data_IF_371340706458
#
_entry.id   IF_371340706458
#
_cell.length_a   1.000
_cell.length_b   1.000
_cell.length_c   1.000
_cell.angle_alpha   90.00
_cell.angle_beta   90.00
_cell.angle_gamma   90.00
#
_symmetry.space_group_name_H-M   'P 1'
#
loop_
_entity.id
_entity.type
_entity.pdbx_description
1 polymer ?
#
# COMPACT_ATOMS: atom_id res chain seq x y z
N UNK A 1 14.31 -1.12 -5.64
CA UNK A 1 13.74 -0.35 -4.38
C UNK A 1 12.82 0.68 -4.59
N UNK A 2 12.08 0.70 -3.89
CA UNK A 2 11.05 1.67 -3.97
C UNK A 2 11.26 2.27 -2.99
N UNK A 3 12.06 3.72 -3.67
CA UNK A 3 12.50 4.93 -2.32
C UNK A 3 11.25 6.39 -3.04
N UNK A 4 10.09 5.77 -2.86
CA UNK A 4 9.13 6.62 -3.26
C UNK A 4 8.00 6.64 -2.29
N UNK A 5 7.69 7.72 -1.57
CA UNK A 5 6.31 7.53 -0.86
C UNK A 5 5.30 8.75 -1.11
N UNK A 6 4.60 8.30 -1.94
CA UNK A 6 3.70 9.43 -2.63
C UNK A 6 2.75 10.11 -1.22
N UNK A 7 1.97 11.08 -1.79
CA UNK A 7 1.27 11.46 -1.12
C UNK A 7 0.16 11.02 -1.19
N UNK A 8 -0.99 11.10 0.30
CA UNK A 8 -2.42 10.63 0.45
C UNK A 8 -3.24 11.36 -0.70
N UNK A 9 -3.05 12.18 -1.73
CA UNK A 9 -3.64 13.00 -3.29
C UNK A 9 -2.71 12.45 -3.91
N UNK A 10 -1.86 12.00 -4.15
CA UNK A 10 -1.53 10.79 -5.79
C UNK A 10 -1.86 9.15 -5.14
N UNK A 11 -2.03 8.98 -4.01
CA UNK A 11 -2.53 7.91 -3.94
C UNK A 11 -3.95 8.03 -4.36
N UNK A 12 -4.80 8.69 -3.94
CA UNK A 12 -6.18 9.35 -4.55
C UNK A 12 -6.15 9.45 -6.19
N UNK A 13 -4.95 10.43 -6.78
CA UNK A 13 -5.16 10.05 -8.55
C UNK A 13 -4.84 9.55 -9.18
N UNK A 14 -3.92 8.63 -8.49
CA UNK A 14 -3.34 7.13 -9.26
C UNK A 14 -4.50 5.98 -9.15
N UNK A 15 -5.81 6.18 -8.59
CA UNK A 15 -6.62 5.52 -8.27
C UNK A 15 -7.37 5.25 -9.57
N UNK A 16 -7.51 3.92 -10.44
CA UNK A 16 -8.15 3.93 -11.61
C UNK A 16 -9.26 3.98 -11.82
N UNK A 17 -9.76 4.53 -13.27
CA UNK A 17 -11.42 4.21 -13.58
C UNK A 17 -12.32 3.61 -12.14
N UNK A 18 -11.75 2.40 -12.16
CA UNK A 18 -12.81 1.32 -11.57
C UNK A 18 -12.87 1.27 -10.03
N UNK A 19 -12.08 2.79 -9.69
CA UNK A 19 -12.24 2.48 -8.13
C UNK A 19 -11.25 1.88 -7.59
N UNK A 20 -10.09 1.42 -8.19
CA UNK A 20 -8.99 0.81 -7.13
C UNK A 20 -7.46 0.86 -7.31
N UNK A 21 -6.14 0.12 -7.11
CA UNK A 21 -4.77 0.40 -7.35
C UNK A 21 -4.28 -0.71 -8.32
N UNK A 22 -3.48 -0.57 -9.42
CA UNK A 22 -2.98 -1.38 -9.56
C UNK A 22 -1.78 -2.17 -8.88
N UNK A 23 -1.24 -3.63 -9.05
CA UNK A 23 -0.36 -4.18 -8.84
C UNK A 23 1.05 -2.97 -8.87
N UNK A 24 1.16 -2.79 -9.59
CA UNK A 24 2.42 -2.43 -9.91
C UNK A 24 2.30 -0.83 -9.45
N UNK A 25 1.32 0.03 -9.56
CA UNK A 25 1.15 1.51 -8.45
C UNK A 25 1.63 0.84 -7.07
N UNK A 26 0.89 0.30 -6.20
CA UNK A 26 1.17 -0.37 -5.04
C UNK A 26 2.68 -0.70 -4.64
N UNK A 27 2.98 -1.40 -6.15
CA UNK A 27 4.64 -2.26 -5.82
C UNK A 27 5.38 -0.48 -6.04
N UNK A 28 5.34 0.15 -6.81
CA UNK A 28 6.19 1.67 -6.51
C UNK A 28 6.40 1.76 -5.51
N UNK A 29 5.28 1.92 -4.64
CA UNK A 29 5.00 2.81 -3.06
C UNK A 29 5.25 1.89 -2.10
N UNK A 30 6.35 0.37 -2.40
CA UNK A 30 6.38 -0.87 -1.78
C UNK A 30 5.13 -1.55 -1.00
N UNK A 31 4.06 -1.13 -1.20
CA UNK A 31 2.92 -1.96 -0.71
C UNK A 31 2.77 -3.02 -1.36
N UNK A 32 2.96 -4.08 -0.37
CA UNK A 32 2.64 -5.65 -1.25
C UNK A 32 1.21 -5.60 -1.74
N UNK A 33 0.88 -6.64 -2.78
CA UNK A 33 -0.14 -7.24 -3.14
C UNK A 33 -0.35 -8.74 -2.52
N UNK A 34 -1.73 -8.58 -1.87
CA UNK A 34 -3.04 -7.41 -1.85
C UNK A 34 -2.92 -7.23 -0.69
N UNK A 35 -3.09 -5.97 -1.23
CA UNK A 35 -2.72 -4.50 -0.16
C UNK A 35 -3.38 -4.47 0.90
N UNK A 36 -2.96 -4.57 2.19
CA UNK A 36 -3.61 -4.36 4.00
C UNK A 36 -4.50 -3.84 3.91
N UNK A 37 -5.20 -4.48 4.98
CA UNK A 37 -6.24 -3.34 5.54
C UNK A 37 -5.62 -1.79 6.20
N UNK A 38 -5.78 -0.93 5.60
CA UNK A 38 -5.11 0.33 6.34
C UNK A 38 -3.80 0.88 5.59
N UNK A 39 -3.25 0.12 4.66
CA UNK A 39 -2.12 0.32 3.53
C UNK A 39 -2.12 2.07 3.26
N UNK A 40 -3.75 2.69 2.85
CA UNK A 40 -3.41 3.75 2.34
C UNK A 40 -3.12 5.08 3.79
N UNK A 41 -3.52 4.51 5.42
CA UNK A 41 -2.94 5.64 6.66
C UNK A 41 -1.64 5.37 6.77
N UNK A 42 -1.00 4.08 6.27
CA UNK A 42 0.31 4.08 6.79
C UNK A 42 0.76 4.54 5.66
N UNK A 43 0.89 4.87 4.12
CA UNK A 43 1.58 5.92 3.27
C UNK A 43 1.35 7.64 3.74
N UNK A 44 -0.13 7.81 4.16
CA UNK A 44 0.06 8.75 4.68
C UNK A 44 0.72 9.06 5.71
N UNK A 45 0.94 8.49 6.96
CA UNK A 45 1.82 8.37 8.00
C UNK A 45 3.30 8.46 7.74
N UNK A 46 3.79 7.65 6.74
CA UNK A 46 5.23 7.59 6.13
C UNK A 46 5.45 8.87 5.18
N UNK A 47 4.31 9.66 4.52
CA UNK A 47 4.68 10.74 3.55
C UNK A 47 4.26 11.49 4.85
N UNK A 48 4.32 11.82 5.89
CA UNK A 48 4.23 13.09 7.02
C UNK A 48 5.89 12.76 7.64
N UNK A 49 6.61 11.96 7.40
CA UNK A 49 7.46 11.14 8.23
C UNK A 49 7.73 11.14 9.45
N UNK A 50 6.63 9.91 9.38
CA UNK A 50 6.24 9.05 10.44
C UNK A 50 7.21 7.85 9.92
N UNK A 51 8.08 7.25 10.68
CA UNK A 51 9.11 5.96 10.90
C UNK A 51 7.96 5.34 10.92
N UNK A 52 7.10 4.65 10.02
CA UNK A 52 5.68 3.99 10.36
C UNK A 52 6.62 2.37 10.06
N UNK A 53 6.98 1.64 11.04
CA UNK A 53 7.35 0.57 10.40
C UNK A 53 6.57 -0.39 9.10
N UNK A 54 7.37 -1.06 8.56
CA UNK A 54 6.97 -1.49 7.23
C UNK A 54 5.99 -2.31 7.42
N UNK A 55 5.26 -2.11 6.87
CA UNK A 55 3.78 -3.04 6.51
C UNK A 55 4.52 -4.58 6.29
N UNK A 56 4.42 -4.73 7.19
CA UNK A 56 4.87 -6.96 7.33
C UNK A 56 3.20 -7.31 7.24
N UNK A 57 3.39 -7.76 6.18
CA UNK A 57 2.19 -8.86 5.49
C UNK A 57 1.87 -9.24 6.76
N UNK A 58 0.81 -9.04 7.52
CA UNK A 58 -0.01 -10.26 8.34
C UNK A 58 -0.15 -10.83 7.39
N UNK A 59 0.67 -12.42 7.99
CA UNK A 59 0.07 -13.50 6.77
C UNK A 59 -1.51 -13.73 6.50
N UNK A 60 -2.17 -13.62 5.87
CA UNK A 60 -3.83 -13.70 5.42
C UNK A 60 -2.99 -15.42 5.69
N UNK A 61 -3.81 -15.80 6.57
CA UNK A 61 -3.89 -17.31 6.52
C UNK A 61 -3.53 -18.16 5.94
N UNK A 62 -3.08 -19.26 5.90
CA UNK A 62 -2.43 -20.27 5.49
C UNK A 62 -3.75 -21.23 5.13
N UNK A 63 -4.91 -21.11 5.64
CA UNK A 63 -5.70 -21.65 6.13
C UNK A 63 -7.31 -21.69 5.22
N UNK A 64 -7.11 -21.52 3.91
CA UNK A 64 -8.54 -21.39 3.16
C UNK A 64 -7.96 -22.29 1.69
N UNK A 65 -7.07 -23.07 2.43
CA UNK A 65 -6.66 -23.85 0.93
C UNK A 65 -6.55 -25.24 2.17
N UNK A 66 -7.86 -25.77 2.43
CA UNK A 66 -8.08 -27.47 2.17
C UNK A 66 -9.61 -27.58 2.20
#
# INVERSE_FOLDING_TARGET
MADYVPSPDEVTAAQSSGGGWTKKQLAEWGIPWPPPQGWRKHLERKWRGEDVAPLLRQEPDQDALF
#
